data_IF_157784636414
#
_entry.id   IF_157784636414
#
_cell.length_a   1.000
_cell.length_b   1.000
_cell.length_c   1.000
_cell.angle_alpha   90.00
_cell.angle_beta   90.00
_cell.angle_gamma   90.00
#
_symmetry.space_group_name_H-M   'P 1'
#
loop_
_entity.id
_entity.type
_entity.pdbx_description
1 polymer ?
#
# COMPACT_ATOMS: atom_id res chain seq x y z
N UNK A 1 16.80 -21.01 12.43
CA UNK A 1 15.39 -21.05 11.38
C UNK A 1 15.96 -22.52 11.98
N UNK A 2 14.12 -22.77 11.64
CA UNK A 2 13.94 -24.43 11.61
C UNK A 2 13.70 -24.38 9.95
N UNK A 3 14.22 -25.58 9.34
CA UNK A 3 13.49 -26.65 8.99
C UNK A 3 12.16 -27.23 8.82
N UNK A 4 10.72 -26.87 7.68
CA UNK A 4 9.96 -27.45 8.27
C UNK A 4 9.16 -28.45 7.21
N UNK A 5 9.62 -28.45 6.03
CA UNK A 5 9.85 -29.08 5.23
C UNK A 5 9.93 -28.87 3.79
N UNK A 6 9.69 -29.64 2.67
CA UNK A 6 9.44 -28.89 1.35
C UNK A 6 7.81 -29.08 0.98
N UNK A 7 7.56 -28.35 -0.16
CA UNK A 7 6.57 -28.39 -1.09
C UNK A 7 6.77 -28.24 -2.57
N UNK A 8 6.45 -29.64 -3.34
CA UNK A 8 6.78 -29.90 -4.69
C UNK A 8 5.64 -29.22 -5.36
N UNK A 9 5.80 -28.06 -6.33
CA UNK A 9 4.55 -27.46 -6.80
C UNK A 9 4.42 -28.68 -8.73
N UNK A 10 3.72 -28.12 -9.03
CA UNK A 10 2.88 -29.19 -10.53
C UNK A 10 3.86 -29.06 -11.30
N UNK A 11 4.28 -28.13 -11.67
CA UNK A 11 5.70 -27.91 -12.62
C UNK A 11 7.22 -28.58 -12.21
N UNK A 12 7.05 -29.38 -11.73
CA UNK A 12 8.03 -30.05 -10.56
C UNK A 12 9.06 -29.56 -9.81
N UNK A 13 9.09 -27.90 -9.43
CA UNK A 13 9.90 -27.42 -8.83
C UNK A 13 9.66 -27.24 -7.64
N UNK A 14 10.54 -27.04 -6.45
CA UNK A 14 10.61 -27.46 -5.01
C UNK A 14 10.78 -25.97 -4.02
N UNK A 15 10.25 -25.59 -3.48
CA UNK A 15 10.26 -24.83 -2.45
C UNK A 15 10.85 -25.08 -0.80
N UNK A 16 11.47 -25.16 -0.22
CA UNK A 16 11.79 -25.61 1.22
C UNK A 16 10.95 -24.49 2.18
N UNK A 17 10.78 -24.67 3.32
CA UNK A 17 9.27 -23.87 3.79
C UNK A 17 10.47 -24.05 5.30
N UNK A 18 10.91 -23.07 6.02
CA UNK A 18 11.49 -22.50 7.03
C UNK A 18 10.46 -21.49 8.10
N UNK A 19 10.97 -21.92 9.25
CA UNK A 19 10.36 -21.31 10.76
C UNK A 19 11.56 -20.45 10.97
N UNK A 20 11.69 -19.22 11.20
CA UNK A 20 12.64 -18.43 11.71
C UNK A 20 11.96 -17.44 13.43
N UNK A 21 12.69 -17.40 14.19
CA UNK A 21 12.18 -17.30 15.29
C UNK A 21 13.39 -15.98 15.23
N UNK A 22 12.98 -14.54 15.34
CA UNK A 22 13.89 -13.71 15.35
C UNK A 22 14.06 -12.77 16.71
N UNK A 23 15.40 -12.66 16.66
CA UNK A 23 15.59 -11.82 17.88
C UNK A 23 14.96 -10.68 18.52
N UNK A 24 14.82 -10.35 20.12
CA UNK A 24 14.59 -9.13 20.49
C UNK A 24 14.71 -7.89 19.60
N UNK A 25 16.24 -7.56 19.29
CA UNK A 25 16.53 -6.56 18.65
C UNK A 25 16.03 -6.55 17.14
N UNK A 26 15.72 -7.31 16.51
CA UNK A 26 15.58 -7.03 15.09
C UNK A 26 13.87 -6.54 15.14
N UNK A 27 13.62 -5.46 14.22
CA UNK A 27 13.32 -4.78 13.77
C UNK A 27 12.31 -5.26 12.83
N UNK A 28 11.27 -6.35 12.91
CA UNK A 28 10.75 -7.54 11.71
C UNK A 28 9.96 -6.73 10.73
N UNK A 29 10.10 -5.65 10.54
CA UNK A 29 9.65 -4.39 8.69
C UNK A 29 10.64 -3.81 8.58
N UNK A 30 11.92 -3.83 8.61
CA UNK A 30 13.09 -3.21 8.34
C UNK A 30 14.58 -4.51 8.26
N UNK A 31 14.32 -5.63 8.25
CA UNK A 31 15.42 -6.57 8.25
C UNK A 31 15.37 -7.26 7.24
N UNK A 32 15.31 -7.08 6.26
CA UNK A 32 15.66 -7.35 4.79
C UNK A 32 16.69 -8.20 4.64
N UNK A 33 18.21 -7.80 5.01
CA UNK A 33 19.08 -8.49 4.45
C UNK A 33 19.25 -9.43 5.72
N UNK A 34 19.22 -9.31 6.91
CA UNK A 34 19.49 -10.75 8.00
C UNK A 34 18.87 -11.71 6.94
N UNK A 35 17.47 -11.55 6.90
CA UNK A 35 16.81 -12.77 6.45
C UNK A 35 17.48 -13.65 5.27
N UNK A 36 17.88 -12.84 4.09
CA UNK A 36 18.64 -13.23 2.67
C UNK A 36 20.04 -13.62 3.42
N UNK A 37 21.14 -13.40 4.44
CA UNK A 37 22.02 -14.41 4.83
C UNK A 37 21.79 -15.40 5.24
N UNK A 38 21.08 -15.34 6.41
CA UNK A 38 20.54 -16.71 6.77
C UNK A 38 20.11 -17.99 5.77
N UNK A 39 19.09 -17.57 4.73
CA UNK A 39 18.75 -18.50 3.64
C UNK A 39 20.19 -18.59 2.74
N UNK A 40 21.27 -17.72 2.18
CA UNK A 40 22.11 -17.63 1.51
C UNK A 40 23.37 -18.99 2.37
N UNK A 41 23.25 -18.55 3.76
CA UNK A 41 24.23 -19.31 4.64
C UNK A 41 23.60 -20.90 4.87
N UNK A 42 22.04 -21.15 5.02
CA UNK A 42 21.85 -22.51 5.07
C UNK A 42 20.83 -22.87 3.65
N UNK A 43 21.31 -22.38 2.59
CA UNK A 43 20.97 -22.69 1.43
C UNK A 43 21.44 -24.17 0.61
N UNK A 44 21.25 -25.23 1.15
CA UNK A 44 21.60 -26.64 0.37
C UNK A 44 21.15 -26.63 -0.77
N UNK A 45 21.98 -26.77 -1.44
CA UNK A 45 21.35 -26.78 -2.68
C UNK A 45 20.02 -28.17 -3.40
N UNK A 46 19.60 -27.55 -3.98
CA UNK A 46 18.32 -28.59 -4.59
C UNK A 46 16.63 -28.41 -4.32
N UNK A 47 16.82 -26.87 -3.92
CA UNK A 47 15.58 -25.74 -4.00
C UNK A 47 15.55 -24.91 -4.67
N UNK A 48 14.42 -24.92 -5.66
CA UNK A 48 14.28 -23.43 -6.70
C UNK A 48 13.67 -22.50 -5.81
N UNK A 49 13.25 -22.32 -4.69
CA UNK A 49 12.79 -20.81 -3.70
C UNK A 49 12.59 -21.84 -2.15
N UNK A 50 12.36 -20.65 -1.13
CA UNK A 50 12.01 -21.01 -0.07
C UNK A 50 10.65 -19.94 0.44
N UNK A 51 10.15 -20.55 1.32
CA UNK A 51 9.11 -19.93 2.01
C UNK A 51 9.55 -19.84 3.67
N UNK A 52 9.45 -18.75 4.25
CA UNK A 52 9.74 -18.31 5.30
C UNK A 52 8.93 -18.09 6.03
N UNK A 53 8.41 -18.09 7.56
CA UNK A 53 7.73 -17.90 8.12
C UNK A 53 9.15 -16.98 9.48
N UNK A 54 8.88 -15.79 9.83
CA UNK A 54 9.79 -14.72 10.35
C UNK A 54 9.16 -14.31 11.29
N UNK A 55 8.74 -14.64 12.50
CA UNK A 55 7.88 -13.87 14.16
C UNK A 55 9.27 -13.41 14.95
N UNK A 56 8.48 -12.81 16.09
CA UNK A 56 9.48 -12.94 17.68
C UNK A 56 8.20 -13.09 18.52
N UNK A 57 9.23 -14.10 19.37
CA UNK A 57 8.33 -14.47 20.66
C UNK A 57 6.91 -14.03 21.56
N UNK A 58 6.95 -12.25 21.56
CA UNK A 58 6.28 -11.65 22.43
C UNK A 58 5.68 -10.84 21.48
N UNK A 59 5.49 -11.06 19.78
CA UNK A 59 4.52 -10.02 18.94
C UNK A 59 4.08 -10.84 18.19
N UNK A 60 2.46 -10.31 17.84
CA UNK A 60 1.46 -11.10 17.06
C UNK A 60 1.40 -10.74 15.62
N UNK A 61 2.85 -10.30 15.20
CA UNK A 61 3.51 -9.78 13.65
C UNK A 61 3.68 -11.08 13.21
N UNK A 62 3.64 -11.33 12.09
CA UNK A 62 4.34 -12.73 11.25
C UNK A 62 5.04 -12.33 10.08
N UNK A 63 5.83 -11.78 9.71
CA UNK A 63 6.32 -11.83 8.28
C UNK A 63 6.81 -13.13 7.85
N UNK A 64 6.00 -13.51 6.41
CA UNK A 64 5.79 -13.98 5.35
C UNK A 64 6.19 -13.95 3.93
N UNK A 65 8.00 -14.35 4.02
CA UNK A 65 8.46 -14.09 2.83
C UNK A 65 8.75 -15.32 2.12
N UNK A 66 8.57 -15.24 0.81
CA UNK A 66 9.07 -15.66 -0.23
C UNK A 66 10.44 -15.49 -1.00
N UNK A 67 11.46 -16.48 -1.14
CA UNK A 67 13.03 -16.01 -1.59
C UNK A 67 13.10 -16.67 -2.95
N UNK A 68 13.38 -16.81 -4.52
CA UNK A 68 13.71 -17.25 -5.55
C UNK A 68 14.96 -17.20 -5.89
N UNK A 69 15.68 -18.24 -6.68
CA UNK A 69 16.98 -17.88 -7.01
C UNK A 69 16.36 -18.35 -8.80
N UNK A 70 16.68 -17.12 -8.76
CA UNK A 70 16.73 -17.67 -10.74
C UNK A 70 18.11 -18.05 -11.51
N UNK A 71 18.13 -18.84 -12.17
CA UNK A 71 19.34 -18.98 -13.41
C UNK A 71 19.50 -18.99 -14.77
N UNK A 72 20.06 -18.32 -15.28
CA UNK A 72 19.86 -18.55 -16.53
C UNK A 72 21.80 -18.52 -17.34
N UNK A 73 21.25 -18.91 -18.78
CA UNK A 73 22.56 -18.79 -19.64
C UNK A 73 23.06 -17.69 -20.00
N UNK A 74 23.98 -17.08 -19.56
CA UNK A 74 24.62 -15.80 -19.73
C UNK A 74 24.70 -16.17 -21.76
N UNK A 75 25.60 -14.88 -21.67
CA UNK A 75 25.62 -14.39 -23.30
C UNK A 75 26.80 -15.29 -23.99
N UNK A 76 27.37 -16.54 -23.17
CA UNK A 76 28.69 -16.96 -23.64
C UNK A 76 27.86 -18.86 -23.45
N UNK A 77 26.31 -18.56 -23.28
CA UNK A 77 26.18 -20.21 -23.37
C UNK A 77 26.11 -20.91 -22.02
N UNK A 78 27.09 -19.97 -20.82
CA UNK A 78 27.35 -21.23 -19.03
C UNK A 78 25.84 -20.34 -18.61
N UNK A 79 25.59 -21.17 -17.82
CA UNK A 79 24.83 -21.85 -16.76
C UNK A 79 25.21 -20.87 -15.58
N UNK A 80 24.92 -19.51 -15.28
CA UNK A 80 25.27 -18.87 -14.41
C UNK A 80 24.21 -18.69 -13.16
N UNK A 81 24.08 -18.54 -12.35
CA UNK A 81 23.13 -17.77 -10.93
C UNK A 81 23.09 -16.51 -11.85
N UNK A 82 21.50 -15.91 -12.07
CA UNK A 82 21.64 -14.54 -12.12
C UNK A 82 21.77 -14.13 -11.05
N UNK A 83 22.78 -13.36 -10.50
CA UNK A 83 23.19 -12.48 -9.66
C UNK A 83 22.23 -11.00 -9.31
N UNK A 84 21.24 -11.08 -10.35
CA UNK A 84 20.36 -10.15 -9.82
C UNK A 84 19.33 -10.00 -9.02
N UNK A 85 19.45 -9.56 -7.76
CA UNK A 85 18.63 -9.38 -6.51
C UNK A 85 17.56 -9.99 -5.98
N UNK A 86 17.95 -11.32 -5.00
CA UNK A 86 17.10 -12.11 -5.12
C UNK A 86 15.94 -11.44 -4.65
N UNK A 87 14.86 -11.82 -5.68
CA UNK A 87 13.15 -11.28 -5.52
C UNK A 87 13.10 -11.40 -4.28
N UNK A 88 12.69 -10.60 -3.34
CA UNK A 88 12.01 -11.01 -1.93
C UNK A 88 10.55 -10.40 -1.91
N UNK A 89 10.13 -10.81 -1.89
CA UNK A 89 8.55 -10.48 -1.93
C UNK A 89 8.19 -11.01 -0.05
N UNK A 90 7.72 -10.25 0.66
CA UNK A 90 7.12 -10.70 1.75
C UNK A 90 5.82 -9.75 2.04
N UNK A 91 5.07 -10.61 2.67
CA UNK A 91 4.15 -9.89 3.50
C UNK A 91 3.90 -9.87 5.06
N UNK A 92 3.70 -9.07 5.48
CA UNK A 92 3.62 -8.37 7.00
C UNK A 92 2.16 -9.07 7.46
N UNK A 93 1.67 -9.83 8.40
CA UNK A 93 0.73 -10.41 8.69
C UNK A 93 0.49 -10.58 10.18
N UNK A 94 -0.85 -10.09 10.77
CA UNK A 94 -1.01 -10.08 12.20
C UNK A 94 -2.30 -9.14 12.98
N UNK A 95 -1.94 -8.81 13.68
CA UNK A 95 -2.51 -7.68 14.59
C UNK A 95 -2.26 -6.56 14.12
N UNK A 96 -3.41 -5.90 13.52
CA UNK A 96 -3.85 -4.32 13.21
C UNK A 96 -2.83 -4.20 11.59
N UNK A 97 -2.92 -5.37 11.05
CA UNK A 97 -2.13 -5.58 9.64
C UNK A 97 -3.30 -6.19 8.99
N UNK A 98 -3.36 -5.03 7.86
CA UNK A 98 -4.15 -5.64 7.19
C UNK A 98 -3.67 -6.97 5.76
N UNK A 99 -4.62 -8.00 5.87
CA UNK A 99 -4.16 -8.94 5.52
C UNK A 99 -5.21 -9.34 4.43
N UNK A 100 -5.47 -8.22 3.89
CA UNK A 100 -6.51 -8.67 2.34
C UNK A 100 -6.01 -9.01 1.24
N UNK A 101 -4.57 -8.39 0.99
CA UNK A 101 -3.95 -8.56 -0.07
C UNK A 101 -3.52 -9.69 -0.21
N UNK A 102 -3.22 -10.08 0.69
CA UNK A 102 -2.34 -11.33 0.92
C UNK A 102 -3.45 -12.59 0.96
N UNK A 103 -4.31 -12.27 1.52
CA UNK A 103 -5.60 -13.86 1.07
C UNK A 103 -6.19 -13.71 -0.45
N UNK A 104 -6.09 -12.43 -1.16
CA UNK A 104 -6.23 -12.34 -2.68
C UNK A 104 -5.30 -12.69 -3.35
N UNK A 105 -4.62 -12.70 -3.12
CA UNK A 105 -3.51 -13.52 -4.20
C UNK A 105 -3.04 -14.77 -3.86
N UNK A 106 -3.18 -15.03 -2.70
CA UNK A 106 -3.31 -16.65 -2.22
C UNK A 106 -4.42 -17.28 -2.85
N UNK A 107 -5.94 -17.14 -2.58
CA UNK A 107 -6.77 -17.56 -3.55
C UNK A 107 -6.36 -17.44 -5.04
N UNK A 108 -6.12 -16.57 -5.33
CA UNK A 108 -5.84 -16.81 -7.19
C UNK A 108 -4.43 -17.62 -7.00
N UNK A 109 -3.50 -17.78 -6.03
CA UNK A 109 -2.36 -19.04 -6.25
C UNK A 109 -3.20 -20.69 -6.15
N UNK A 110 -4.27 -20.07 -5.23
CA UNK A 110 -4.98 -21.92 -4.95
C UNK A 110 -5.57 -21.93 -6.27
N UNK A 111 -6.28 -21.12 -6.86
CA UNK A 111 -7.52 -21.55 -8.07
C UNK A 111 -6.13 -21.77 -9.20
N UNK A 112 -5.20 -21.10 -9.20
CA UNK A 112 -4.11 -21.61 -10.28
C UNK A 112 -3.31 -22.89 -10.61
N UNK A 113 -2.60 -22.94 -11.43
CA UNK A 113 -2.07 -24.20 -11.57
C UNK A 113 -0.91 -24.28 -10.43
N UNK A 114 -0.66 -23.86 -9.68
CA UNK A 114 0.34 -23.80 -8.93
C UNK A 114 1.33 -23.83 -9.35
N UNK A 115 2.17 -23.16 -9.88
CA UNK A 115 3.45 -23.13 -10.46
C UNK A 115 4.59 -22.36 -10.28
N UNK A 116 5.70 -22.17 -10.08
CA UNK A 116 6.98 -21.72 -9.73
C UNK A 116 6.05 -20.01 -10.03
N UNK A 117 6.24 -19.91 -11.24
CA UNK A 117 5.66 -18.44 -11.64
C UNK A 117 4.54 -17.85 -10.98
N UNK A 118 3.57 -18.93 -10.31
CA UNK A 118 2.16 -18.58 -10.07
C UNK A 118 2.52 -17.78 -8.29
N UNK A 119 3.65 -18.77 -7.90
CA UNK A 119 4.00 -18.59 -6.40
C UNK A 119 4.82 -17.46 -6.92
N UNK A 120 5.60 -17.39 -8.01
CA UNK A 120 6.07 -15.51 -8.10
C UNK A 120 5.35 -14.33 -7.72
N UNK A 121 4.41 -14.31 -9.03
CA UNK A 121 3.67 -13.84 -9.10
C UNK A 121 2.41 -13.25 -7.96
N UNK A 122 1.82 -14.25 -6.61
CA UNK A 122 1.43 -14.15 -5.87
C UNK A 122 1.96 -13.23 -4.77
N UNK A 123 3.90 -13.32 -4.82
CA UNK A 123 4.31 -12.71 -3.93
C UNK A 123 4.53 -11.27 -4.50
N UNK A 124 4.50 -11.09 -5.92
CA UNK A 124 4.62 -10.13 -6.78
C UNK A 124 3.88 -8.58 -6.22
N UNK A 125 5.30 -7.22 -6.17
CA UNK A 125 4.75 -6.24 -5.64
C UNK A 125 4.44 -5.71 -7.30
N UNK A 126 5.00 -6.16 -8.45
CA UNK A 126 4.23 -6.02 -9.94
C UNK A 126 3.16 -6.15 -9.71
N UNK A 127 2.73 -7.54 -9.83
CA UNK A 127 1.26 -7.86 -10.08
C UNK A 127 -0.01 -7.44 -9.27
N UNK A 128 0.20 -6.81 -7.64
CA UNK A 128 -0.33 -5.99 -6.92
C UNK A 128 0.07 -4.41 -7.54
N UNK A 129 0.36 -3.68 -7.82
CA UNK A 129 0.60 -3.05 -8.84
C UNK A 129 0.04 -2.66 -9.83
N UNK A 130 -0.55 -3.68 -10.23
CA UNK A 130 -1.06 -3.87 -11.96
C UNK A 130 -2.62 -3.80 -11.20
N UNK A 131 -3.31 -4.72 -10.26
CA UNK A 131 -4.06 -5.01 -9.81
C UNK A 131 -5.07 -3.52 -9.32
N UNK A 132 -3.56 -3.13 -8.35
CA UNK A 132 -4.50 -1.58 -7.85
C UNK A 132 -4.66 -0.37 -8.88
N UNK A 133 -3.69 -0.12 -9.69
CA UNK A 133 -3.64 0.70 -11.02
C UNK A 133 -5.40 -0.09 -11.84
N UNK A 134 -5.64 -0.97 -11.71
CA UNK A 134 -6.95 -1.60 -12.90
C UNK A 134 -7.71 -1.41 -11.34
N UNK A 135 -7.69 -1.58 -10.64
CA UNK A 135 -9.03 -1.02 -9.33
C UNK A 135 -9.23 0.69 -9.41
N UNK A 136 -8.11 1.42 -9.17
CA UNK A 136 -8.00 2.65 -9.64
C UNK A 136 -8.42 3.17 -10.80
N UNK A 137 -8.79 2.54 -11.76
CA UNK A 137 -8.83 3.45 -13.29
C UNK A 137 -10.29 2.91 -13.43
N UNK A 138 -10.65 1.51 -12.97
CA UNK A 138 -11.90 1.12 -12.54
C UNK A 138 -12.85 2.11 -11.95
N UNK A 139 -12.29 2.32 -11.25
CA UNK A 139 -13.37 3.77 -10.10
C UNK A 139 -13.09 5.16 -10.64
N UNK A 140 -11.89 5.11 -11.40
CA UNK A 140 -11.95 6.31 -11.93
C UNK A 140 -12.99 6.64 -12.84
N UNK A 141 -13.22 5.95 -13.91
CA UNK A 141 -14.11 6.01 -15.05
C UNK A 141 -15.49 5.51 -14.16
N UNK A 142 -15.79 5.06 -13.76
CA UNK A 142 -16.82 4.85 -13.14
C UNK A 142 -17.08 6.40 -12.59
N UNK A 143 -16.45 6.70 -11.79
CA UNK A 143 -16.60 8.68 -11.08
C UNK A 143 -16.65 9.68 -12.04
N UNK A 144 -16.39 9.38 -13.42
CA UNK A 144 -16.34 10.58 -14.66
C UNK A 144 -17.63 10.16 -15.58
N UNK A 145 -18.07 8.88 -15.83
CA UNK A 145 -19.06 8.76 -16.34
C UNK A 145 -20.63 9.44 -16.16
N UNK A 146 -21.12 10.17 -17.03
CA UNK A 146 -22.02 10.75 -17.39
C UNK A 146 -23.50 10.15 -17.24
N UNK A 147 -22.90 8.65 -16.89
CA UNK A 147 -24.38 7.88 -15.84
C UNK A 147 -24.05 7.56 -14.61
N UNK A 148 -23.13 7.95 -13.97
CA UNK A 148 -22.71 8.07 -12.55
C UNK A 148 -23.52 8.93 -12.05
N UNK A 149 -23.92 9.05 -10.47
CA UNK A 149 -24.83 9.83 -10.06
C UNK A 149 -23.93 10.75 -9.14
N UNK A 150 -22.89 10.99 -9.37
CA UNK A 150 -22.19 11.58 -8.86
C UNK A 150 -21.77 13.45 -9.36
N UNK A 151 -21.90 14.28 -8.59
CA UNK A 151 -22.30 15.23 -8.67
C UNK A 151 -21.06 16.37 -8.29
N UNK A 152 -20.55 17.00 -9.37
CA UNK A 152 -19.51 17.61 -8.78
C UNK A 152 -20.01 19.69 -8.51
N UNK A 153 -19.59 19.54 -7.76
CA UNK A 153 -20.21 20.94 -7.30
C UNK A 153 -19.84 22.15 -7.67
N UNK A 154 -20.34 22.84 -8.39
CA UNK A 154 -19.72 24.31 -9.46
C UNK A 154 -19.88 24.01 -11.01
N UNK A 155 -20.09 22.50 -11.70
CA UNK A 155 -20.46 21.74 -13.19
C UNK A 155 -21.48 22.01 -12.96
N UNK A 156 -21.73 23.49 -13.84
CA UNK A 156 -23.30 24.03 -13.71
C UNK A 156 -23.05 23.24 -15.84
N UNK A 157 -22.28 23.23 -16.37
CA UNK A 157 -21.98 23.05 -18.12
C UNK A 157 -22.37 21.72 -18.06
N UNK A 158 -23.12 21.12 -19.12
CA UNK A 158 -23.00 19.74 -19.82
C UNK A 158 -22.32 19.52 -21.08
N UNK A 159 -21.31 20.83 -21.44
CA UNK A 159 -20.19 21.16 -22.65
C UNK A 159 -19.55 20.12 -22.54
N UNK A 160 -18.83 20.00 -23.45
CA UNK A 160 -17.73 18.90 -23.73
C UNK A 160 -16.13 19.67 -23.16
N UNK A 161 -16.30 20.60 -23.15
CA UNK A 161 -14.81 21.45 -22.22
C UNK A 161 -15.37 21.51 -20.68
N UNK A 162 -15.94 21.07 -20.50
CA UNK A 162 -16.25 21.17 -18.89
C UNK A 162 -15.92 19.36 -18.41
N UNK A 163 -16.07 18.78 -19.16
CA UNK A 163 -15.90 16.98 -19.17
C UNK A 163 -14.25 16.81 -18.62
N UNK A 164 -12.86 17.66 -19.52
CA UNK A 164 -11.91 17.68 -19.43
C UNK A 164 -11.53 18.03 -18.14
N UNK A 165 -12.18 19.05 -17.57
CA UNK A 165 -12.00 19.81 -16.35
C UNK A 165 -12.64 18.96 -15.32
N UNK A 166 -13.53 17.90 -14.94
CA UNK A 166 -13.88 17.04 -14.37
C UNK A 166 -12.84 16.24 -14.36
N UNK A 167 -12.31 15.43 -15.14
CA UNK A 167 -11.48 14.35 -15.39
C UNK A 167 -10.31 14.88 -14.49
N UNK A 168 -9.75 15.94 -14.73
CA UNK A 168 -8.41 16.90 -14.27
C UNK A 168 -8.41 17.05 -12.69
N UNK A 169 -9.96 17.35 -12.61
CA UNK A 169 -10.17 17.58 -10.72
C UNK A 169 -10.21 15.88 -10.23
N UNK A 170 -11.26 15.18 -10.61
CA UNK A 170 -11.09 13.67 -10.38
C UNK A 170 -9.34 13.14 -10.00
N UNK A 171 -9.01 13.22 -11.05
CA UNK A 171 -7.60 13.06 -11.14
C UNK A 171 -6.14 13.68 -9.62
N UNK A 172 -6.76 14.82 -9.98
CA UNK A 172 -6.06 15.65 -8.65
C UNK A 172 -6.51 15.22 -7.18
N UNK A 173 -8.02 14.81 -7.09
CA UNK A 173 -8.13 14.23 -5.98
C UNK A 173 -7.95 13.28 -5.16
N UNK A 174 -7.63 11.82 -6.24
CA UNK A 174 -7.06 10.75 -6.24
C UNK A 174 -5.47 10.79 -5.86
N UNK A 175 -4.71 11.77 -6.41
CA UNK A 175 -3.24 11.59 -6.57
C UNK A 175 -3.07 12.20 -4.97
N UNK A 176 -4.41 13.86 -4.56
CA UNK A 176 -4.15 13.91 -3.28
C UNK A 176 -4.14 13.18 -2.35
N UNK A 177 -5.28 12.30 -2.16
CA UNK A 177 -5.53 11.23 -1.10
C UNK A 177 -4.53 10.06 -0.85
N UNK A 178 -4.09 9.74 -2.29
CA UNK A 178 -3.01 8.73 -2.41
C UNK A 178 -1.89 9.71 -1.75
N UNK A 179 -1.74 10.94 -2.14
CA UNK A 179 0.06 11.45 -1.24
C UNK A 179 -0.06 11.44 0.64
N UNK A 180 -1.80 11.73 0.95
CA UNK A 180 -2.51 12.06 2.19
C UNK A 180 -2.27 10.48 2.83
N UNK A 181 -1.88 9.23 2.10
CA UNK A 181 -2.00 7.81 2.36
C UNK A 181 -0.66 7.91 2.44
N UNK A 182 0.34 8.16 1.82
CA UNK A 182 1.71 7.80 1.50
C UNK A 182 2.19 8.52 2.93
N UNK A 183 1.83 9.75 2.85
CA UNK A 183 2.78 10.45 4.47
C UNK A 183 1.98 9.87 5.72
N UNK A 184 0.73 9.66 5.74
CA UNK A 184 0.25 8.83 6.58
C UNK A 184 0.82 7.70 7.44
N UNK A 185 1.89 6.75 6.69
CA UNK A 185 2.48 5.31 6.43
C UNK A 185 3.33 5.76 6.51
N UNK A 186 4.21 6.98 6.43
CA UNK A 186 5.58 7.68 7.36
C UNK A 186 5.07 8.42 8.71
N UNK A 187 4.13 8.48 9.01
CA UNK A 187 3.89 8.94 10.39
C UNK A 187 3.79 10.49 10.17
N UNK A 188 3.87 10.51 9.66
CA UNK A 188 4.31 12.82 9.06
C UNK A 188 2.42 12.88 9.62
N UNK A 189 1.59 12.57 9.31
CA UNK A 189 0.16 12.95 9.60
C UNK A 189 -0.98 11.72 10.57
N UNK A 190 -1.41 12.35 11.67
CA UNK A 190 -1.85 11.60 12.40
C UNK A 190 -2.85 10.35 11.57
N UNK A 191 -2.64 9.45 12.94
CA UNK A 191 -2.91 7.77 11.78
C UNK A 191 -4.71 7.43 11.59
N UNK A 192 -5.32 8.66 12.39
CA UNK A 192 -6.60 8.59 12.32
C UNK A 192 -7.62 9.39 11.28
N UNK A 193 -6.38 9.80 10.57
CA UNK A 193 -7.17 11.03 9.50
C UNK A 193 -8.07 10.20 8.24
N UNK A 194 -8.24 9.00 8.52
CA UNK A 194 -9.14 8.71 7.30
C UNK A 194 -9.99 7.74 8.08
N UNK A 195 -10.26 7.24 9.48
CA UNK A 195 -10.95 7.05 10.18
C UNK A 195 -12.16 7.69 10.58
N UNK A 196 -13.19 7.13 9.93
CA UNK A 196 -14.54 8.14 10.45
C UNK A 196 -15.15 7.96 11.59
N UNK A 197 -15.07 7.33 12.32
CA UNK A 197 -15.52 7.39 13.82
C UNK A 197 -14.66 8.32 14.73
N UNK A 198 -13.71 8.09 14.25
CA UNK A 198 -13.03 9.66 14.41
C UNK A 198 -13.12 10.68 14.02
N UNK A 199 -13.32 10.93 13.11
CA UNK A 199 -13.98 12.30 12.07
C UNK A 199 -15.29 12.57 12.56
N UNK A 200 -16.00 11.84 12.89
CA UNK A 200 -17.50 11.88 13.20
C UNK A 200 -17.44 12.31 14.88
N UNK A 201 -16.08 12.44 15.83
CA UNK A 201 -16.29 12.95 16.89
C UNK A 201 -15.67 14.57 17.01
N UNK A 202 -14.87 14.78 15.57
CA UNK A 202 -13.89 15.77 15.59
C UNK A 202 -15.24 17.08 14.68
N UNK A 203 -15.60 16.82 13.48
CA UNK A 203 -16.29 17.49 12.61
C UNK A 203 -17.90 17.60 12.79
N UNK A 204 -18.28 18.91 12.73
CA UNK A 204 -19.66 18.95 12.58
C UNK A 204 -20.41 18.20 11.44
N UNK A 205 -21.42 17.92 11.51
CA UNK A 205 -22.53 17.30 10.59
C UNK A 205 -21.70 16.40 9.72
N UNK A 206 -20.66 15.72 9.95
CA UNK A 206 -19.75 14.45 9.53
C UNK A 206 -20.82 13.14 9.13
N UNK A 207 -21.42 13.17 8.28
CA UNK A 207 -22.16 11.53 7.84
C UNK A 207 -21.28 11.31 6.69
N UNK A 208 -20.12 9.92 7.08
CA UNK A 208 -19.79 9.47 5.42
C UNK A 208 -21.01 8.61 4.43
N UNK A 209 -21.51 8.71 4.80
CA UNK A 209 -22.56 8.20 3.62
C UNK A 209 -23.59 9.25 3.09
N UNK A 210 -23.38 10.59 3.52
CA UNK A 210 -23.98 11.55 2.91
C UNK A 210 -23.90 11.71 1.18
N UNK A 211 -24.88 11.94 0.51
CA UNK A 211 -24.46 11.94 -0.56
C UNK A 211 -24.38 14.14 -1.03
N UNK A 212 -24.69 14.76 -0.02
CA UNK A 212 -24.71 16.09 -0.17
C UNK A 212 -23.69 16.93 0.58
N UNK A 213 -23.05 16.36 1.72
CA UNK A 213 -22.80 17.51 2.58
C UNK A 213 -21.42 16.41 2.84
N UNK A 214 -19.93 16.99 2.48
CA UNK A 214 -18.63 16.70 2.25
C UNK A 214 -17.92 17.66 3.41
N UNK A 215 -17.85 17.52 4.88
CA UNK A 215 -16.93 18.22 5.42
C UNK A 215 -15.47 18.07 5.55
N UNK A 216 -15.22 16.33 5.57
CA UNK A 216 -14.11 16.19 5.11
C UNK A 216 -12.88 16.45 4.31
N UNK A 217 -13.12 16.86 3.20
CA UNK A 217 -12.44 17.48 1.95
C UNK A 217 -12.43 19.39 2.52
N UNK A 218 -13.14 19.96 2.95
CA UNK A 218 -12.93 20.82 3.52
C UNK A 218 -12.24 21.32 4.80
N UNK A 219 -12.57 20.32 5.72
CA UNK A 219 -11.93 20.93 7.29
C UNK A 219 -10.36 20.24 7.06
N UNK A 220 -10.47 19.07 6.82
CA UNK A 220 -9.26 18.27 6.76
C UNK A 220 -8.40 18.18 5.43
N UNK A 221 -8.60 17.65 4.13
CA UNK A 221 -7.69 17.83 3.23
C UNK A 221 -7.72 19.42 2.45
N UNK A 222 -8.04 20.17 2.72
CA UNK A 222 -7.66 21.65 2.13
C UNK A 222 -6.73 22.49 3.30
N UNK A 223 -7.18 22.40 4.66
CA UNK A 223 -5.97 22.67 5.36
C UNK A 223 -4.72 21.77 5.39
N UNK A 224 -5.38 20.68 5.25
CA UNK A 224 -3.37 19.97 4.96
C UNK A 224 -2.93 20.40 3.87
N UNK A 225 -3.18 20.20 2.64
CA UNK A 225 -3.05 20.92 1.93
C UNK A 225 -2.12 22.49 1.47
N UNK A 226 -2.99 23.22 1.97
CA UNK A 226 -3.30 24.75 1.12
C UNK A 226 -2.73 25.46 3.11
N UNK A 227 -3.06 25.09 3.67
CA UNK A 227 -2.67 25.50 5.47
C UNK A 227 -1.30 24.82 6.33
N UNK A 228 -1.19 24.06 5.98
CA UNK A 228 0.32 23.07 5.73
C UNK A 228 1.20 22.81 5.26
N UNK A 229 0.75 21.90 4.44
CA UNK A 229 1.88 21.44 3.59
C UNK A 229 2.60 22.85 2.44
N UNK A 230 2.18 23.47 2.11
CA UNK A 230 2.25 24.87 1.12
C UNK A 230 2.27 26.01 1.90
N UNK A 231 3.05 26.03 3.13
CA UNK A 231 3.07 27.17 3.83
C UNK A 231 4.22 27.06 4.63
N UNK A 232 5.28 28.25 4.81
CA UNK A 232 6.22 28.20 5.50
C UNK A 232 5.52 28.09 6.75
N UNK A 233 6.57 27.38 7.64
CA UNK A 233 6.58 27.08 9.11
C UNK A 233 6.35 28.05 9.88
N UNK A 234 7.14 29.10 9.31
CA UNK A 234 7.66 30.39 10.33
C UNK A 234 7.20 31.45 9.43
N UNK A 235 6.46 32.64 9.77
CA UNK A 235 6.65 33.70 8.62
C UNK A 235 7.71 34.50 9.05
N UNK A 236 8.23 35.22 8.34
CA UNK A 236 9.26 36.36 8.17
C UNK A 236 9.27 37.42 9.57
N UNK A 237 8.35 37.24 10.42
CA UNK A 237 8.51 37.79 12.07
C UNK A 237 8.54 36.45 13.18
N UNK A 238 9.07 35.78 12.33
CA UNK A 238 9.18 34.10 13.42
C UNK A 238 7.97 33.35 13.52
N UNK A 239 6.83 33.88 13.24
CA UNK A 239 5.46 33.56 14.00
C UNK A 239 5.48 31.81 13.50
N UNK A 240 5.22 30.90 14.17
CA UNK A 240 4.49 29.78 13.82
C UNK A 240 3.17 29.84 13.15
N UNK A 241 3.17 29.36 12.05
CA UNK A 241 2.08 29.04 10.95
C UNK A 241 0.63 28.49 12.20
N UNK A 242 -0.65 29.09 12.15
CA UNK A 242 -1.59 28.79 12.40
C UNK A 242 -2.48 28.48 11.18
N UNK A 243 -3.61 28.05 11.63
CA UNK A 243 -4.91 27.37 10.52
C UNK A 243 -4.92 28.91 9.55
N UNK A 244 -5.29 29.05 8.21
CA UNK A 244 -4.96 29.97 7.63
C UNK A 244 -6.45 30.78 7.31
N UNK A 245 -6.39 31.97 7.79
CA UNK A 245 -7.76 33.11 7.82
C UNK A 245 -7.96 32.92 6.52
N UNK A 246 -6.81 32.38 5.12
CA UNK A 246 -7.41 32.74 3.47
C UNK A 246 -8.62 31.79 3.39
N UNK A 247 -8.41 30.45 3.75
CA UNK A 247 -9.31 29.63 2.70
C UNK A 247 -10.70 30.59 3.79
N UNK A 248 -11.53 31.37 2.66
CA UNK A 248 -12.61 32.00 3.18
C UNK A 248 -13.73 31.33 3.90
N UNK A 249 -13.53 29.74 4.45
CA UNK A 249 -14.67 29.78 5.42
C UNK A 249 -13.96 29.44 6.00
N UNK A 250 -15.10 29.55 7.38
CA UNK A 250 -14.74 29.70 8.48
C UNK A 250 -14.39 28.57 9.31
N UNK A 251 -13.50 27.97 9.26
CA UNK A 251 -13.40 27.09 10.14
C UNK A 251 -13.60 26.14 11.19
N UNK A 252 -14.06 27.46 12.02
CA UNK A 252 -14.28 27.11 13.31
C UNK A 252 -16.08 26.47 13.50
N UNK A 253 -16.65 26.57 12.21
CA UNK A 253 -17.89 26.08 12.41
C UNK A 253 -18.15 24.67 12.03
N UNK A 254 -16.94 24.28 11.24
CA UNK A 254 -16.75 22.56 10.93
C UNK A 254 -16.19 21.77 11.68
N UNK A 255 -15.83 22.52 12.79
CA UNK A 255 -15.50 21.56 13.90
C UNK A 255 -16.04 22.03 15.39
N UNK A 256 -16.01 20.36 15.39
CA UNK A 256 -17.16 20.95 17.31
C UNK A 256 -16.03 21.39 18.29
#
# INVERSE_FOLDING_TARGET
ALYLGQITLHDGHTLAVYEVELSDRVVIERNRAAIRNLLVSNWRGGYDGALMFCYRKNESVLRFTYVSESWAFDKQGDYKKLSTDTKRYTYLLGEGRGCRTAVDQFKTLRDSKQTLKDVTDAFSVEALTRQFYQDLFEWYEWAVDDKSNITFPNNTAIEEDDRDDIEKKVIRMITRIMFVWFIKQKKLVPDKIFDTNFLSTILKDFDPNSETDGNFYNAILQNLFFATLNREIKDEKGNVRRFAKSLKRDIKTLYR
#
